data_IF_313463100611
#
_entry.id   IF_313463100611
#
_cell.length_a   1.000
_cell.length_b   1.000
_cell.length_c   1.000
_cell.angle_alpha   90.00
_cell.angle_beta   90.00
_cell.angle_gamma   90.00
#
_symmetry.space_group_name_H-M   'P 1'
#
loop_
_entity.id
_entity.type
_entity.pdbx_description
1 polymer ?
#
# COMPACT_ATOMS: atom_id res chain seq x y z
N UNK A 1 0.48 34.80 1.66
CA UNK A 1 0.47 35.37 3.15
C UNK A 1 -0.91 35.77 3.70
N UNK A 2 -1.72 35.98 3.65
CA UNK A 2 -3.11 36.06 4.26
C UNK A 2 -3.96 35.37 5.51
N UNK A 3 -3.49 34.05 5.18
CA UNK A 3 -4.91 33.35 5.71
C UNK A 3 -4.41 32.76 7.47
N UNK A 4 -3.03 33.47 7.52
CA UNK A 4 -2.02 33.05 8.80
C UNK A 4 -2.58 34.55 9.99
N UNK A 5 -2.70 35.30 9.71
CA UNK A 5 -3.14 36.37 10.18
C UNK A 5 -4.99 36.44 10.41
N UNK A 6 -5.45 35.70 9.89
CA UNK A 6 -6.74 35.82 9.94
C UNK A 6 -7.20 34.73 11.38
N UNK A 7 -6.61 33.55 11.45
CA UNK A 7 -6.89 32.08 12.89
C UNK A 7 -6.02 32.66 13.77
N UNK A 8 -5.12 33.95 13.40
CA UNK A 8 -4.67 34.20 14.78
C UNK A 8 -5.44 35.05 15.50
N UNK A 9 -6.72 35.62 15.05
CA UNK A 9 -7.47 36.17 15.60
C UNK A 9 -8.60 35.63 16.31
N UNK A 10 -9.11 34.17 16.15
CA UNK A 10 -9.77 33.34 16.64
C UNK A 10 -9.49 32.81 18.30
N UNK A 11 -10.58 33.55 18.99
CA UNK A 11 -10.19 33.43 20.80
C UNK A 11 -11.28 32.41 21.13
N UNK A 12 -10.69 31.67 22.39
CA UNK A 12 -12.27 30.74 22.86
C UNK A 12 -12.83 32.00 23.73
N UNK A 13 -14.57 31.88 23.74
CA UNK A 13 -15.40 32.62 24.14
C UNK A 13 -15.36 32.47 25.66
N UNK A 14 -14.45 31.53 25.97
CA UNK A 14 -15.03 31.13 27.79
C UNK A 14 -13.63 31.14 28.47
N UNK A 15 -12.44 31.48 27.88
CA UNK A 15 -11.32 31.63 28.59
C UNK A 15 -10.33 32.56 27.60
N UNK A 16 -11.01 33.46 26.47
CA UNK A 16 -9.82 34.43 25.94
C UNK A 16 -8.71 34.02 25.40
N UNK A 17 -8.56 32.69 25.82
CA UNK A 17 -7.18 32.15 24.90
C UNK A 17 -7.32 31.64 23.57
N UNK A 18 -6.44 32.29 23.03
CA UNK A 18 -6.22 31.66 21.18
C UNK A 18 -6.11 30.71 20.97
N UNK A 19 -7.34 29.93 20.07
CA UNK A 19 -7.96 28.44 19.70
C UNK A 19 -7.24 27.52 19.08
N UNK A 20 -5.81 28.51 18.36
CA UNK A 20 -5.71 27.68 17.36
C UNK A 20 -3.75 28.05 17.27
N UNK A 21 -3.36 26.93 17.97
CA UNK A 21 -2.40 26.39 18.26
C UNK A 21 -1.43 26.13 16.69
N UNK A 22 -0.26 26.81 16.72
CA UNK A 22 0.39 26.85 15.21
C UNK A 22 0.11 25.81 14.01
N UNK A 23 -0.59 26.63 12.83
CA UNK A 23 -0.30 25.68 12.00
C UNK A 23 0.39 26.07 11.54
N UNK A 24 1.23 24.85 11.51
CA UNK A 24 2.56 24.61 10.23
C UNK A 24 2.03 24.61 9.49
N UNK A 25 2.61 25.46 8.67
CA UNK A 25 1.96 25.21 6.64
C UNK A 25 3.12 23.67 5.91
N UNK A 26 2.09 22.66 6.14
CA UNK A 26 2.31 21.38 5.65
C UNK A 26 2.91 21.79 4.07
N UNK A 27 3.79 21.22 3.47
CA UNK A 27 4.38 21.19 2.27
C UNK A 27 3.61 19.95 1.55
N UNK A 28 2.97 20.42 -0.03
CA UNK A 28 2.91 18.88 -0.74
C UNK A 28 3.61 17.70 -0.44
N UNK A 29 3.17 17.09 -0.12
CA UNK A 29 4.00 15.35 -0.53
C UNK A 29 3.91 14.89 -1.65
N UNK A 30 5.27 15.05 -1.74
CA UNK A 30 6.18 14.28 -2.75
C UNK A 30 5.80 13.23 -3.06
N UNK A 31 5.44 13.09 -4.52
CA UNK A 31 4.51 11.98 -4.97
C UNK A 31 5.48 11.59 -6.21
N UNK A 32 5.96 10.11 -6.35
CA UNK A 32 6.56 9.59 -7.11
C UNK A 32 6.20 9.86 -8.52
N UNK A 33 7.37 10.12 -8.95
CA UNK A 33 7.16 10.96 -10.81
C UNK A 33 7.07 9.18 -11.21
N UNK A 34 5.79 9.52 -12.30
CA UNK A 34 5.99 8.36 -13.20
C UNK A 34 6.70 8.38 -14.30
N UNK A 35 8.00 9.58 -14.39
CA UNK A 35 8.62 9.72 -15.48
C UNK A 35 10.30 10.45 -15.03
N UNK A 36 10.81 9.21 -14.36
CA UNK A 36 12.73 9.77 -14.55
C UNK A 36 12.85 7.96 -14.47
N UNK A 37 13.27 7.77 -15.83
CA UNK A 37 13.88 6.39 -15.82
C UNK A 37 15.14 6.99 -15.54
N UNK A 38 15.34 5.49 -14.77
CA UNK A 38 16.94 5.23 -14.45
C UNK A 38 17.35 4.48 -15.07
N UNK A 39 18.26 5.09 -16.66
CA UNK A 39 18.80 4.26 -17.20
C UNK A 39 20.16 3.01 -16.69
N UNK A 40 19.69 2.32 -16.03
CA UNK A 40 20.30 1.10 -16.62
C UNK A 40 20.62 0.29 -17.40
N UNK A 41 21.56 0.26 -18.14
CA UNK A 41 21.37 -0.65 -19.55
C UNK A 41 21.82 -1.83 -19.64
N UNK A 42 21.01 -2.94 -19.03
CA UNK A 42 21.04 -4.63 -19.44
C UNK A 42 19.81 -5.11 -19.61
N UNK A 43 19.23 -5.26 -20.43
CA UNK A 43 18.18 -6.18 -20.92
C UNK A 43 16.50 -4.82 -20.90
N UNK A 44 16.46 -4.30 -21.89
CA UNK A 44 14.74 -4.39 -22.26
C UNK A 44 13.38 -4.08 -21.05
N UNK A 45 13.47 -4.22 -19.99
CA UNK A 45 12.72 -3.92 -18.93
C UNK A 45 12.54 -2.68 -17.99
N UNK A 46 11.87 -1.69 -18.18
CA UNK A 46 11.71 -0.34 -17.78
C UNK A 46 11.83 0.16 -16.51
N UNK A 47 12.52 -0.84 -15.86
CA UNK A 47 12.22 -0.99 -14.31
C UNK A 47 12.55 0.50 -13.80
N UNK A 48 11.01 0.93 -13.33
CA UNK A 48 10.46 2.12 -12.51
C UNK A 48 11.42 1.70 -11.08
N UNK A 49 11.78 2.30 -10.51
CA UNK A 49 12.65 2.35 -8.92
C UNK A 49 12.58 3.51 -8.71
N UNK A 50 11.93 3.67 -7.12
CA UNK A 50 11.60 4.68 -6.04
C UNK A 50 13.38 4.60 -5.51
N UNK A 51 13.45 5.92 -5.24
CA UNK A 51 14.58 6.61 -4.90
C UNK A 51 14.81 5.91 -3.19
N UNK A 52 16.13 5.27 -2.94
CA UNK A 52 16.71 4.49 -1.80
C UNK A 52 16.00 5.05 -0.51
N UNK A 53 15.71 6.34 -0.74
CA UNK A 53 15.42 7.01 0.98
C UNK A 53 13.85 7.13 0.76
N UNK A 54 12.89 6.54 0.01
CA UNK A 54 11.46 6.36 -0.03
C UNK A 54 11.37 5.28 0.41
N UNK A 55 12.24 4.32 -0.40
CA UNK A 55 12.31 2.39 -0.44
C UNK A 55 12.48 2.57 1.25
N UNK A 56 13.37 3.14 2.00
CA UNK A 56 13.85 3.31 3.76
C UNK A 56 12.34 3.63 4.52
N UNK A 57 11.80 4.66 3.69
CA UNK A 57 10.87 5.43 4.75
C UNK A 57 9.53 4.25 4.66
N UNK A 58 9.15 3.33 3.12
CA UNK A 58 8.49 2.56 3.30
C UNK A 58 8.63 1.02 4.36
N UNK A 59 10.06 1.00 4.15
CA UNK A 59 10.34 -0.25 5.27
C UNK A 59 9.99 0.32 6.54
N UNK A 60 10.39 1.93 7.09
CA UNK A 60 9.50 1.94 8.37
C UNK A 60 8.34 1.50 8.27
N UNK A 61 7.59 2.23 7.59
CA UNK A 61 5.99 1.63 7.63
C UNK A 61 5.89 0.50 8.12
N UNK A 62 6.42 -0.47 7.29
CA UNK A 62 5.85 -1.57 7.23
C UNK A 62 6.47 -2.17 8.63
N UNK A 63 7.44 -1.98 8.87
CA UNK A 63 7.55 -2.69 10.66
C UNK A 63 6.48 -1.80 11.56
N UNK A 64 5.97 -0.53 11.50
CA UNK A 64 5.26 -0.01 12.44
C UNK A 64 4.40 -0.32 12.18
N UNK A 65 3.47 -1.00 11.22
CA UNK A 65 1.93 -1.42 10.54
C UNK A 65 2.55 -3.18 10.86
N UNK A 66 3.69 -3.82 10.89
CA UNK A 66 3.73 -5.27 11.01
C UNK A 66 3.40 -5.87 11.95
N UNK A 67 2.41 -6.76 12.74
CA UNK A 67 1.78 -7.19 14.18
C UNK A 67 2.40 -8.68 14.20
N UNK A 68 3.66 -8.62 14.77
CA UNK A 68 4.48 -9.98 14.77
C UNK A 68 4.19 -10.84 15.49
N UNK A 69 2.92 -10.86 16.13
CA UNK A 69 2.11 -12.13 17.50
C UNK A 69 1.37 -12.61 16.15
N UNK A 70 0.71 -12.21 15.05
CA UNK A 70 -0.35 -12.52 14.24
C UNK A 70 0.30 -12.64 12.85
N UNK A 71 1.44 -12.34 12.85
CA UNK A 71 2.22 -11.81 11.14
C UNK A 71 1.18 -11.20 10.15
N UNK A 72 0.79 -10.34 11.05
CA UNK A 72 -0.51 -9.24 9.57
C UNK A 72 0.33 -8.25 9.83
N UNK A 73 0.32 -7.85 8.17
CA UNK A 73 0.97 -6.76 7.54
C UNK A 73 -0.09 -5.91 6.96
N UNK A 74 -0.58 -4.99 7.89
CA UNK A 74 -1.81 -3.70 7.49
C UNK A 74 -0.93 -2.60 6.12
N UNK A 75 -1.74 -2.63 5.25
CA UNK A 75 -0.96 -1.29 4.48
C UNK A 75 -2.35 -0.65 3.42
N UNK A 76 -3.46 -0.96 4.62
CA UNK A 76 -4.63 -0.38 4.06
C UNK A 76 -4.59 1.17 4.47
N UNK A 77 -5.11 1.55 3.15
CA UNK A 77 -5.11 3.22 3.07
C UNK A 77 -3.76 3.67 3.23
N UNK A 78 -2.66 2.89 2.51
CA UNK A 78 -1.25 3.55 2.76
C UNK A 78 -1.08 5.17 2.11
N UNK A 79 -1.14 5.28 1.17
CA UNK A 79 -1.49 6.88 0.36
C UNK A 79 -1.50 7.49 1.86
N UNK A 80 -2.09 7.46 3.38
CA UNK A 80 -2.61 8.58 4.10
C UNK A 80 -1.57 8.06 4.96
N UNK A 81 -0.90 7.24 5.27
CA UNK A 81 -0.31 7.13 6.34
C UNK A 81 0.28 7.98 7.22
N UNK A 82 0.50 8.07 8.69
CA UNK A 82 0.90 9.51 8.62
C UNK A 82 2.25 9.46 8.92
N UNK A 83 3.01 8.11 8.72
CA UNK A 83 4.78 8.27 9.05
C UNK A 83 5.07 8.69 8.12
N UNK A 84 4.48 8.26 6.71
CA UNK A 84 5.06 8.20 5.54
C UNK A 84 4.90 10.07 4.81
N UNK A 85 3.32 10.42 5.28
CA UNK A 85 2.74 11.81 5.26
C UNK A 85 3.77 13.07 5.91
N UNK A 86 4.26 12.92 6.97
CA UNK A 86 4.64 13.57 8.23
C UNK A 86 6.74 13.81 7.41
N UNK A 87 7.09 12.87 6.47
CA UNK A 87 8.41 13.37 5.75
C UNK A 87 8.16 13.33 4.45
N UNK A 88 6.76 14.24 4.15
CA UNK A 88 6.54 14.62 3.04
C UNK A 88 6.20 13.85 1.76
N UNK A 89 6.05 12.30 2.11
CA UNK A 89 6.06 11.76 0.95
C UNK A 89 4.39 10.50 0.67
N UNK A 90 4.18 10.68 -0.31
CA UNK A 90 2.96 10.33 -0.90
C UNK A 90 3.42 8.91 -1.66
N UNK A 91 3.02 7.59 -0.66
CA UNK A 91 3.18 6.58 -1.43
C UNK A 91 2.10 5.02 -2.17
N UNK A 92 1.11 5.76 -2.92
CA UNK A 92 -0.04 5.28 -3.15
C UNK A 92 0.00 3.73 -4.21
N UNK A 93 -0.34 2.89 -3.18
CA UNK A 93 -0.13 1.69 -3.87
C UNK A 93 -0.86 1.20 -5.10
N UNK A 94 -1.92 2.23 -5.79
CA UNK A 94 -1.93 1.99 -7.23
C UNK A 94 -0.67 2.39 -8.11
N UNK A 95 0.57 3.27 -7.77
CA UNK A 95 1.13 2.90 -8.58
C UNK A 95 2.53 1.92 -8.78
N UNK A 96 2.89 1.23 -9.91
CA UNK A 96 3.44 0.24 -10.18
C UNK A 96 4.82 -0.14 -9.34
N UNK A 97 5.61 1.35 -9.07
CA UNK A 97 7.00 1.32 -8.02
C UNK A 97 6.94 1.38 -7.12
N UNK A 98 5.64 1.72 -6.25
CA UNK A 98 5.76 1.41 -5.21
C UNK A 98 4.85 -0.01 -4.72
N UNK A 99 4.17 -0.33 -5.65
CA UNK A 99 4.12 -1.88 -5.43
C UNK A 99 5.47 -2.85 -5.87
N UNK A 100 6.05 -2.39 -6.91
CA UNK A 100 7.44 -3.11 -7.23
C UNK A 100 8.02 -2.80 -5.76
N UNK A 101 8.72 -1.85 -5.20
CA UNK A 101 9.37 -2.14 -3.75
C UNK A 101 8.87 -2.46 -2.62
N UNK A 102 7.86 -2.73 -2.38
CA UNK A 102 6.54 -2.98 -1.49
C UNK A 102 7.11 -4.98 -1.88
N UNK A 103 7.24 -5.21 -2.95
CA UNK A 103 7.44 -6.83 -2.99
C UNK A 103 8.55 -7.09 -2.62
N UNK A 104 9.51 -5.85 -3.31
CA UNK A 104 10.89 -6.26 -3.19
C UNK A 104 11.29 -6.19 -1.75
N UNK A 105 10.95 -5.33 -0.86
CA UNK A 105 10.75 -5.46 0.89
C UNK A 105 10.22 -7.03 1.44
N UNK A 106 9.28 -7.11 0.57
CA UNK A 106 8.64 -8.50 1.37
C UNK A 106 9.72 -9.40 0.83
N UNK A 107 10.44 -10.14 -0.49
CA UNK A 107 11.31 -10.84 -0.45
C UNK A 107 12.35 -10.78 0.05
N UNK A 108 13.32 -9.28 0.03
CA UNK A 108 14.53 -9.40 0.95
C UNK A 108 14.12 -10.05 2.17
N UNK A 109 13.18 -9.94 3.09
CA UNK A 109 12.87 -10.17 4.43
C UNK A 109 11.87 -11.82 4.51
N UNK A 110 12.53 -12.37 3.25
CA UNK A 110 11.60 -13.65 3.02
C UNK A 110 10.07 -13.98 4.00
N UNK A 111 9.10 -12.80 3.58
CA UNK A 111 7.94 -12.69 4.61
C UNK A 111 7.39 -13.77 4.70
N UNK A 112 6.92 -14.23 5.72
CA UNK A 112 5.75 -15.29 5.71
C UNK A 112 4.83 -14.44 6.87
N UNK A 113 3.78 -14.12 6.02
CA UNK A 113 2.60 -13.43 6.60
C UNK A 113 1.24 -13.84 6.56
N UNK A 114 0.33 -13.92 7.66
CA UNK A 114 -1.19 -14.82 7.56
C UNK A 114 -1.84 -13.76 6.89
N UNK A 115 -1.60 -12.62 7.36
CA UNK A 115 -2.43 -11.73 6.58
C UNK A 115 -1.78 -10.49 6.07
N UNK A 116 -1.83 -10.35 4.58
CA UNK A 116 -1.38 -8.75 3.81
C UNK A 116 -2.81 -8.21 3.43
N UNK A 117 -2.99 -6.97 4.62
CA UNK A 117 -3.94 -5.75 4.18
C UNK A 117 -3.64 -5.28 3.23
N UNK A 118 -4.52 -4.90 2.13
CA UNK A 118 -4.35 -3.98 1.05
C UNK A 118 -5.87 -3.20 0.34
N UNK A 119 -6.79 -3.36 1.65
CA UNK A 119 -7.64 -3.00 1.67
C UNK A 119 -7.46 -0.92 1.70
N UNK A 120 -9.02 -0.32 0.68
CA UNK A 120 -9.12 0.74 1.00
C UNK A 120 -7.65 1.82 -0.02
N UNK A 121 -7.14 1.00 -0.92
CA UNK A 121 -5.94 1.49 -1.68
C UNK A 121 -5.99 2.10 -3.21
N UNK A 122 -7.67 2.09 -3.28
CA UNK A 122 -7.89 2.64 -4.86
C UNK A 122 -7.45 2.02 -6.32
N UNK A 123 -7.10 0.32 -6.28
CA UNK A 123 -6.62 -0.59 -6.77
C UNK A 123 -7.09 -1.22 -8.10
N UNK A 124 -7.40 -0.79 -8.92
CA UNK A 124 -8.55 -0.60 -10.13
C UNK A 124 -7.89 -2.32 -10.58
N UNK A 125 -6.71 -2.51 -10.39
CA UNK A 125 -6.15 -4.11 -11.16
C UNK A 125 -4.69 -4.19 -10.35
N UNK A 126 -4.87 -5.68 -9.71
CA UNK A 126 -3.41 -6.30 -9.25
C UNK A 126 -1.70 -6.82 -10.30
N UNK A 127 -1.95 -6.26 -11.23
CA UNK A 127 -1.23 -7.10 -12.50
C UNK A 127 0.20 -6.89 -11.58
N UNK A 128 0.57 -5.66 -11.24
CA UNK A 128 1.64 -5.06 -10.63
C UNK A 128 2.25 -6.35 -9.45
N UNK A 129 1.15 -6.70 -8.43
CA UNK A 129 1.54 -8.15 -7.77
C UNK A 129 1.89 -9.10 -8.39
N UNK A 130 1.39 -9.28 -9.94
CA UNK A 130 2.23 -10.35 -10.44
C UNK A 130 3.66 -11.09 -9.78
N UNK A 131 4.83 -10.77 -9.88
CA UNK A 131 6.05 -10.49 -9.08
C UNK A 131 6.25 -11.28 -8.02
N UNK A 132 4.82 -10.86 -6.67
CA UNK A 132 4.84 -12.09 -5.53
C UNK A 132 4.37 -13.68 -5.94
N UNK A 133 4.21 -14.21 -6.99
CA UNK A 133 4.07 -15.10 -7.42
C UNK A 133 4.98 -16.51 -7.33
N UNK A 134 5.41 -17.25 -6.75
CA UNK A 134 6.03 -17.73 -6.25
C UNK A 134 6.59 -18.58 -7.51
N UNK A 135 7.90 -18.24 -7.70
CA UNK A 135 8.81 -18.83 -8.67
C UNK A 135 9.80 -20.37 -8.27
N UNK A 136 9.57 -21.23 -8.91
CA UNK A 136 10.49 -22.42 -8.06
C UNK A 136 12.30 -22.28 -8.18
N UNK A 137 12.57 -21.24 -8.73
CA UNK A 137 14.04 -20.74 -8.47
C UNK A 137 14.04 -20.17 -7.23
N UNK A 138 13.12 -19.31 -6.61
CA UNK A 138 13.38 -18.92 -5.28
C UNK A 138 13.32 -19.42 -4.46
N UNK A 139 13.55 -20.48 -4.48
CA UNK A 139 13.28 -21.53 -2.99
C UNK A 139 14.27 -21.18 -1.97
N UNK A 140 14.92 -20.39 -1.14
CA UNK A 140 15.01 -19.49 -0.44
C UNK A 140 14.53 -18.18 0.25
N UNK A 141 13.86 -17.46 -1.06
CA UNK A 141 13.46 -16.28 -0.42
C UNK A 141 11.91 -16.29 -0.64
N UNK A 142 11.12 -17.07 -0.95
CA UNK A 142 9.61 -17.77 -1.11
C UNK A 142 9.16 -16.33 -0.12
N UNK A 143 8.16 -15.25 -0.36
CA UNK A 143 7.25 -14.76 0.75
C UNK A 143 6.09 -15.88 0.42
N UNK A 144 5.42 -15.94 1.30
CA UNK A 144 4.06 -16.81 1.70
C UNK A 144 3.62 -15.88 2.16
N UNK A 145 1.65 -16.05 1.77
CA UNK A 145 1.04 -15.09 2.39
C UNK A 145 -0.14 -15.97 2.44
N UNK A 146 -1.06 -16.28 3.57
CA UNK A 146 -1.76 -17.20 3.76
C UNK A 146 -3.14 -16.32 3.37
N UNK A 147 -3.75 -15.07 3.83
CA UNK A 147 -5.15 -14.48 3.66
C UNK A 147 -4.23 -12.50 2.92
N UNK A 148 -5.04 -12.44 1.90
CA UNK A 148 -5.12 -11.32 1.14
C UNK A 148 -6.73 -10.36 1.14
N UNK A 149 -6.22 -9.59 1.45
CA UNK A 149 -7.39 -8.52 2.27
C UNK A 149 -7.60 -7.12 0.81
N UNK A 150 -8.15 -7.76 -0.37
CA UNK A 150 -8.43 -6.35 -1.56
C UNK A 150 -9.85 -5.70 -0.93
N UNK A 151 -10.26 -5.79 0.09
CA UNK A 151 -11.83 -5.18 0.13
C UNK A 151 -11.35 -3.36 0.09
N UNK A 152 -13.00 -2.97 -0.48
CA UNK A 152 -12.67 -1.69 -0.23
C UNK A 152 -11.85 -0.83 -1.83
N UNK A 153 -11.65 -1.32 -2.77
CA UNK A 153 -11.21 -1.12 -4.05
C UNK A 153 -11.82 -1.66 -5.14
N UNK A 154 -11.97 0.21 -6.17
CA UNK A 154 -12.72 -0.30 -7.11
C UNK A 154 -12.53 -1.75 -8.26
N UNK A 155 -11.95 -2.39 -7.69
CA UNK A 155 -11.56 -3.95 -8.79
C UNK A 155 -13.18 -4.35 -9.51
N UNK A 156 -13.05 -3.96 -10.85
CA UNK A 156 -14.44 -4.35 -11.86
C UNK A 156 -15.04 -5.84 -12.30
N UNK A 157 -13.68 -6.52 -12.27
CA UNK A 157 -13.34 -7.80 -13.00
C UNK A 157 -12.55 -9.09 -12.69
N UNK A 158 -12.72 -9.94 -13.09
CA UNK A 158 -11.50 -11.39 -12.51
C UNK A 158 -10.49 -11.10 -13.16
N UNK A 159 -10.22 -10.10 -13.94
CA UNK A 159 -9.25 -9.92 -14.94
C UNK A 159 -8.50 -9.09 -14.07
N UNK A 160 -8.78 -8.52 -13.26
CA UNK A 160 -8.03 -7.27 -12.38
C UNK A 160 -7.11 -8.21 -11.13
N UNK A 161 -7.76 -9.08 -10.86
CA UNK A 161 -7.14 -10.51 -9.78
C UNK A 161 -6.19 -11.53 -10.17
N UNK A 162 -5.86 -11.45 -11.31
CA UNK A 162 -5.04 -12.18 -12.37
C UNK A 162 -3.28 -12.18 -11.43
N UNK A 163 -3.08 -10.73 -11.37
CA UNK A 163 -1.71 -10.55 -10.91
C UNK A 163 -1.44 -11.34 -9.09
N UNK A 164 -2.62 -12.41 -8.80
CA UNK A 164 -2.70 -12.64 -7.43
C UNK A 164 -2.58 -14.19 -7.96
N UNK A 165 -2.26 -14.40 -9.46
CA UNK A 165 -1.99 -16.16 -9.06
C UNK A 165 -0.89 -16.64 -8.87
N UNK A 166 -0.79 -17.48 -8.47
CA UNK A 166 0.48 -18.12 -8.02
C UNK A 166 1.26 -17.87 -6.79
N UNK A 167 0.52 -16.78 -5.78
CA UNK A 167 1.21 -16.96 -4.48
C UNK A 167 1.14 -17.49 -3.50
N UNK A 168 2.34 -17.98 -2.92
CA UNK A 168 2.83 -19.00 -2.27
C UNK A 168 1.72 -19.57 -0.79
N UNK A 169 0.94 -20.66 -0.63
CA UNK A 169 0.12 -20.69 1.14
C UNK A 169 -1.03 -19.94 0.56
N UNK A 170 -1.86 -19.00 -0.13
CA UNK A 170 -3.01 -17.93 0.09
C UNK A 170 -4.12 -19.23 -0.12
N UNK A 171 -4.93 -18.95 0.87
CA UNK A 171 -6.15 -19.67 1.19
C UNK A 171 -7.58 -19.01 0.94
N UNK A 172 -6.77 -17.85 1.10
CA UNK A 172 -8.00 -16.68 1.72
C UNK A 172 -8.17 -15.33 0.64
N UNK A 173 -8.56 -15.16 0.44
CA UNK A 173 -8.90 -13.55 -0.38
C UNK A 173 -9.94 -12.96 0.08
N UNK A 174 -10.14 -11.76 0.59
CA UNK A 174 -11.33 -10.81 0.93
C UNK A 174 -11.74 -10.08 -0.38
N UNK A 175 -12.83 -9.90 -0.94
CA UNK A 175 -12.88 -9.05 -1.71
C UNK A 175 -14.53 -8.26 -1.53
N UNK A 176 -14.68 -8.22 -0.33
CA UNK A 176 -15.65 -7.58 -0.12
C UNK A 176 -15.73 -5.92 -0.67
N UNK A 177 -16.69 -5.26 -0.97
CA UNK A 177 -16.82 -3.72 -1.01
C UNK A 177 -16.22 -3.69 -2.28
N UNK A 178 -15.95 -4.57 -3.03
CA UNK A 178 -15.23 -4.11 -4.42
C UNK A 178 -16.54 -4.77 -5.48
N UNK A 179 -16.50 -3.79 -6.64
CA UNK A 179 -17.44 -4.42 -7.59
C UNK A 179 -17.60 -5.79 -8.42
N UNK A 180 -16.49 -6.31 -8.14
CA UNK A 180 -16.05 -7.97 -8.78
C UNK A 180 -17.14 -8.51 -7.79
N UNK A 181 -17.25 -8.72 -6.42
CA UNK A 181 -17.86 -8.98 -5.23
C UNK A 181 -19.73 -8.81 -5.77
N UNK A 182 -19.71 -8.65 -6.42
CA UNK A 182 -20.59 -8.20 -7.18
C UNK A 182 -21.62 -9.18 -8.12
N UNK A 183 -20.20 -9.90 -8.88
CA UNK A 183 -20.21 -11.19 -9.98
C UNK A 183 -20.54 -12.34 -9.23
N UNK A 184 -20.29 -12.51 -8.10
CA UNK A 184 -20.49 -13.78 -6.98
C UNK A 184 -21.64 -13.88 -6.17
N UNK A 185 -22.11 -15.10 -6.18
CA UNK A 185 -23.33 -15.29 -5.42
C UNK A 185 -23.23 -15.29 -3.85
N UNK A 186 -24.24 -15.06 -3.35
CA UNK A 186 -23.53 -15.55 -1.61
C UNK A 186 -23.29 -16.88 -1.42
N UNK A 187 -23.99 -17.66 -1.90
CA UNK A 187 -23.02 -19.17 -1.95
C UNK A 187 -21.81 -19.40 -2.00
N UNK A 188 -21.22 -18.68 -2.55
CA UNK A 188 -19.68 -18.66 -3.49
C UNK A 188 -18.37 -17.96 -2.35
N UNK A 189 -19.71 -17.41 -1.02
CA UNK A 189 -18.43 -16.70 -0.44
C UNK A 189 -17.80 -17.47 1.20
N UNK A 190 -18.23 -18.67 0.93
CA UNK A 190 -18.04 -19.97 1.76
C UNK A 190 -17.17 -21.09 1.25
N UNK A 191 -15.93 -21.17 1.17
CA UNK A 191 -15.73 -22.94 0.80
C UNK A 191 -16.02 -23.16 2.42
N UNK A 192 -16.75 -23.95 3.13
CA UNK A 192 -16.99 -24.62 3.78
C UNK A 192 -16.17 -26.14 3.66
N UNK A 193 -14.87 -26.14 4.16
CA UNK A 193 -13.91 -26.94 3.94
C UNK A 193 -13.81 -27.78 5.13
#
# INVERSE_FOLDING_TARGET
MTYRKALQSIRDPSDNKTFIGDITLVHEPRVPQSDTANLSSTSGELTYSLPDSWVAALRRCFVERFHAGTRNLDLSSLHTDPTLLSQGLYLPLNKAAVVHAMINILKENAAKLSLLNLSSNRLSHLNSFSPLAANPEDAGSAVSIERIDVSANPLTGLSALAGLRGIAGLVELDIADTPVAAQFRKSDRTLVG
#
